data_IF_699308044645
#
_entry.id   IF_699308044645
#
_cell.length_a   1.000
_cell.length_b   1.000
_cell.length_c   1.000
_cell.angle_alpha   90.00
_cell.angle_beta   90.00
_cell.angle_gamma   90.00
#
_symmetry.space_group_name_H-M   'P 1'
#
loop_
_entity.id
_entity.type
_entity.pdbx_description
1 polymer ?
#
# COMPACT_ATOMS: atom_id res chain seq x y z
N UNK A 1 -18.64 4.48 5.14
CA UNK A 1 -19.12 4.21 3.55
C UNK A 1 -17.78 4.60 2.55
N UNK A 2 -17.56 4.16 2.01
CA UNK A 2 -16.38 4.46 0.83
C UNK A 2 -16.95 5.31 -0.30
N UNK A 3 -17.26 6.74 0.36
CA UNK A 3 -17.53 7.83 -0.65
C UNK A 3 -16.43 8.10 -1.61
N UNK A 4 -16.58 7.70 -2.64
CA UNK A 4 -15.92 7.68 -3.60
C UNK A 4 -16.80 7.24 -4.82
N UNK A 5 -17.18 7.97 -5.95
CA UNK A 5 -18.19 7.37 -6.74
C UNK A 5 -17.66 6.74 -7.46
N UNK A 6 -17.46 5.38 -7.85
CA UNK A 6 -17.42 4.36 -8.81
C UNK A 6 -17.38 4.89 -10.14
N UNK A 7 -16.39 4.64 -11.06
CA UNK A 7 -16.54 4.75 -12.00
C UNK A 7 -16.02 3.79 -13.12
N UNK A 8 -17.22 3.04 -14.05
CA UNK A 8 -17.12 2.04 -14.60
C UNK A 8 -16.66 2.51 -16.16
N UNK A 9 -15.22 1.44 -16.20
CA UNK A 9 -14.47 1.72 -17.14
C UNK A 9 -14.36 0.98 -18.31
N UNK A 10 -14.40 1.41 -19.93
CA UNK A 10 -14.48 -0.10 -20.96
C UNK A 10 -13.11 -0.16 -20.99
N UNK A 11 -12.52 -1.39 -21.38
CA UNK A 11 -11.25 -1.90 -21.40
C UNK A 11 -10.09 -0.67 -22.00
N UNK A 12 -10.34 -0.55 -22.65
CA UNK A 12 -9.21 0.58 -23.69
C UNK A 12 -9.65 2.40 -22.71
N UNK A 13 -10.63 2.43 -22.15
CA UNK A 13 -10.37 3.48 -20.67
C UNK A 13 -9.32 3.35 -20.14
N UNK A 14 -9.40 1.93 -19.29
CA UNK A 14 -8.72 1.47 -18.17
C UNK A 14 -7.01 1.48 -19.07
N UNK A 15 -6.77 1.10 -20.42
CA UNK A 15 -5.68 1.21 -20.71
C UNK A 15 -4.94 2.62 -20.79
N UNK A 16 -6.13 3.54 -21.60
CA UNK A 16 -5.45 4.97 -21.38
C UNK A 16 -5.10 5.42 -20.11
N UNK A 17 -6.54 5.39 -19.38
CA UNK A 17 -5.54 5.32 -17.83
C UNK A 17 -4.35 5.21 -16.81
N UNK A 18 -4.63 3.63 -16.94
CA UNK A 18 -3.18 3.33 -16.95
C UNK A 18 -1.89 4.00 -17.67
N UNK A 19 -1.73 3.92 -18.85
CA UNK A 19 -0.79 4.53 -19.74
C UNK A 19 -0.44 5.89 -18.97
N UNK A 20 -1.57 6.77 -19.13
CA UNK A 20 -1.24 8.64 -18.51
C UNK A 20 -1.29 8.25 -17.58
N UNK A 21 -1.26 7.34 -16.58
CA UNK A 21 -1.11 7.64 -14.88
C UNK A 21 -0.07 6.69 -14.93
N UNK A 22 1.10 6.14 -15.36
CA UNK A 22 2.28 5.11 -15.62
C UNK A 22 2.95 6.97 -15.74
N UNK A 23 2.76 7.42 -17.32
CA UNK A 23 3.48 8.63 -17.67
C UNK A 23 3.36 10.26 -16.31
N UNK A 24 2.62 9.65 -15.83
CA UNK A 24 2.24 11.20 -15.21
C UNK A 24 3.07 10.79 -13.72
N UNK A 25 2.98 9.37 -13.49
CA UNK A 25 3.52 9.24 -11.98
C UNK A 25 5.01 9.07 -12.18
N UNK A 26 5.70 8.49 -13.49
CA UNK A 26 7.51 8.69 -13.91
C UNK A 26 7.44 10.12 -13.78
N UNK A 27 6.63 11.31 -14.14
CA UNK A 27 7.12 12.42 -14.25
C UNK A 27 6.65 12.81 -13.35
N UNK A 28 6.14 13.40 -12.07
CA UNK A 28 5.83 13.52 -10.76
C UNK A 28 5.57 12.69 -9.84
N UNK A 29 6.12 12.14 -9.14
CA UNK A 29 6.43 10.71 -8.08
C UNK A 29 5.01 10.95 -6.87
N UNK A 30 5.26 12.30 -6.98
CA UNK A 30 4.42 13.41 -5.76
C UNK A 30 2.96 13.16 -5.77
N UNK A 31 2.42 12.73 -7.12
CA UNK A 31 0.92 12.29 -7.38
C UNK A 31 0.47 11.24 -6.98
N UNK A 32 0.10 10.87 -6.18
CA UNK A 32 -0.68 9.95 -5.45
C UNK A 32 -2.03 9.03 -5.84
N UNK A 33 -2.39 10.50 -6.40
CA UNK A 33 -3.98 9.94 -7.21
C UNK A 33 -3.50 9.45 -8.63
N UNK A 34 -2.64 9.50 -9.44
CA UNK A 34 -1.70 8.59 -10.34
C UNK A 34 -1.48 7.43 -10.15
N UNK A 35 -0.68 7.24 -9.04
CA UNK A 35 -0.26 5.88 -8.15
C UNK A 35 -1.05 4.80 -8.63
N UNK A 36 -2.10 5.56 -7.64
CA UNK A 36 -3.57 5.08 -7.09
C UNK A 36 -4.80 4.24 -8.32
N UNK A 37 -4.84 5.74 -9.34
CA UNK A 37 -5.40 5.01 -10.31
C UNK A 37 -4.38 3.87 -11.22
N UNK A 38 -3.46 3.98 -11.36
CA UNK A 38 -2.23 2.81 -12.13
C UNK A 38 -2.51 1.60 -11.33
N UNK A 39 -2.60 1.63 -10.01
CA UNK A 39 -2.71 0.58 -9.38
C UNK A 39 -4.09 -0.41 -9.39
N UNK A 40 -5.16 0.96 -9.36
CA UNK A 40 -6.53 -0.14 -10.12
C UNK A 40 -6.96 -0.41 -10.83
N UNK A 41 -5.88 0.25 -12.04
CA UNK A 41 -5.75 -0.04 -13.62
C UNK A 41 -4.88 -1.39 -13.96
N UNK A 42 -4.46 -1.83 -13.17
CA UNK A 42 -3.04 -2.78 -13.66
C UNK A 42 -3.39 -3.74 -12.51
N UNK A 43 -4.03 -3.63 -11.23
CA UNK A 43 -4.23 -4.37 -10.72
C UNK A 43 -5.36 -5.44 -9.90
N UNK A 44 -6.30 -5.70 -10.49
CA UNK A 44 -7.85 -6.16 -11.07
C UNK A 44 -7.36 -7.91 -10.28
N UNK A 45 -6.60 -8.50 -11.08
CA UNK A 45 -6.68 -9.84 -10.96
C UNK A 45 -5.52 -9.90 -9.58
N UNK A 46 -4.61 -9.12 -9.64
CA UNK A 46 -3.74 -8.81 -8.42
C UNK A 46 -4.63 -8.91 -6.82
N UNK A 47 -5.53 -8.00 -6.85
CA UNK A 47 -6.68 -7.98 -6.41
C UNK A 47 -7.77 -8.56 -5.93
N UNK A 48 -8.18 -9.40 -6.57
CA UNK A 48 -8.81 -10.44 -6.75
C UNK A 48 -8.30 -12.22 -6.23
N UNK A 49 -6.92 -12.17 -6.96
CA UNK A 49 -5.92 -12.98 -5.57
C UNK A 49 -5.78 -12.57 -4.21
N UNK A 50 -5.66 -11.44 -4.10
CA UNK A 50 -5.51 -10.86 -2.32
C UNK A 50 -7.19 -11.09 -2.13
N UNK A 51 -8.06 -11.07 -2.51
CA UNK A 51 -9.66 -11.36 -2.11
C UNK A 51 -9.52 -12.61 -1.18
N UNK A 52 -9.22 -13.86 -2.63
CA UNK A 52 -9.30 -14.73 -2.39
C UNK A 52 -8.22 -15.56 -1.15
N UNK A 53 -7.35 -15.11 -0.94
CA UNK A 53 -6.55 -15.16 0.30
C UNK A 53 -7.20 -14.61 1.69
N UNK A 54 -7.72 -13.68 1.64
CA UNK A 54 -8.71 -12.86 2.51
C UNK A 54 -9.58 -14.10 3.18
N UNK A 55 -9.88 -14.49 1.86
CA UNK A 55 -11.75 -15.58 1.99
C UNK A 55 -11.21 -16.57 2.87
N UNK A 56 -9.89 -17.13 2.72
CA UNK A 56 -9.48 -18.55 3.42
C UNK A 56 -9.05 -18.10 4.25
N UNK A 57 -8.42 -16.99 4.97
CA UNK A 57 -8.14 -17.03 6.39
C UNK A 57 -9.85 -16.77 7.18
N UNK A 58 -9.41 -17.21 8.87
CA UNK A 58 -10.59 -16.61 9.68
C UNK A 58 -10.31 -15.01 9.70
N UNK A 59 -9.55 -14.36 9.81
CA UNK A 59 -9.09 -12.82 10.05
C UNK A 59 -9.17 -12.08 8.97
N UNK A 60 -9.07 -12.68 7.47
CA UNK A 60 -9.65 -12.16 6.55
C UNK A 60 -11.05 -12.00 6.39
N UNK A 61 -11.80 -13.05 6.85
CA UNK A 61 -12.93 -12.90 6.32
C UNK A 61 -13.77 -12.05 7.49
N UNK A 62 -13.00 -12.03 8.90
CA UNK A 62 -13.53 -11.05 9.60
C UNK A 62 -13.23 -9.31 8.83
N UNK A 63 -12.17 -8.86 8.67
CA UNK A 63 -12.11 -8.15 7.51
C UNK A 63 -11.97 -7.82 6.69
N UNK A 64 -13.20 -8.61 5.93
CA UNK A 64 -13.72 -8.46 4.62
C UNK A 64 -15.39 -8.54 5.13
N UNK A 65 -15.77 -8.35 5.96
CA UNK A 65 -17.11 -8.10 7.00
C UNK A 65 -16.97 -6.96 7.30
N UNK A 66 -15.96 -6.33 8.15
CA UNK A 66 -16.05 -5.44 9.53
C UNK A 66 -15.63 -4.35 8.35
N UNK A 67 -14.82 -4.58 7.23
CA UNK A 67 -13.73 -3.40 6.88
C UNK A 67 -13.63 -1.99 7.36
N UNK A 68 -12.72 -2.28 8.42
CA UNK A 68 -12.33 -1.70 9.50
C UNK A 68 -11.17 -0.71 8.45
N UNK A 69 -11.70 1.18 8.41
CA UNK A 69 -10.74 2.01 7.67
C UNK A 69 -9.48 2.20 8.71
N UNK A 70 -8.99 2.59 8.27
CA UNK A 70 -7.65 3.61 8.69
C UNK A 70 -7.70 5.04 8.84
N UNK A 71 -8.69 5.33 8.88
CA UNK A 71 -8.62 7.08 9.07
C UNK A 71 -8.48 7.73 10.48
N UNK A 72 -8.21 9.16 10.70
CA UNK A 72 -7.58 9.60 11.87
C UNK A 72 -8.82 9.10 13.18
N UNK A 73 -10.11 9.49 12.68
CA UNK A 73 -11.49 9.22 13.90
C UNK A 73 -11.22 7.83 14.65
N UNK A 74 -10.74 6.92 13.86
CA UNK A 74 -10.46 5.37 14.08
C UNK A 74 -9.38 5.00 14.59
N UNK A 75 -7.93 5.72 14.08
CA UNK A 75 -6.64 5.34 14.23
C UNK A 75 -6.02 6.77 15.53
N UNK A 76 -6.72 7.88 16.08
CA UNK A 76 -6.52 8.48 16.69
C UNK A 76 -5.87 8.22 18.23
N UNK A 77 -6.54 7.38 18.75
CA UNK A 77 -6.27 6.52 19.75
C UNK A 77 -4.57 6.08 19.92
N UNK A 78 -4.36 5.84 19.03
CA UNK A 78 -2.67 5.48 18.75
C UNK A 78 -1.82 6.21 19.49
N UNK A 79 -2.26 7.67 19.30
CA UNK A 79 -1.20 8.82 19.71
C UNK A 79 -1.55 8.36 21.97
N UNK A 80 -2.49 7.98 22.52
CA UNK A 80 -2.06 7.76 23.73
C UNK A 80 -2.09 6.52 24.17
N UNK A 81 -1.28 5.71 23.31
CA UNK A 81 -0.58 4.19 23.57
C UNK A 81 0.80 4.11 24.08
N UNK A 82 1.24 3.24 24.93
CA UNK A 82 2.53 3.12 25.55
C UNK A 82 3.67 2.74 24.72
N UNK A 83 4.70 3.87 24.56
CA UNK A 83 5.99 3.91 23.97
C UNK A 83 6.13 2.39 23.34
N UNK A 84 6.00 1.35 24.22
CA UNK A 84 6.50 0.00 23.49
C UNK A 84 5.17 -0.64 23.01
N UNK A 85 4.44 0.01 22.32
CA UNK A 85 3.38 -0.76 21.88
C UNK A 85 3.52 -0.28 19.93
N UNK A 86 2.88 -1.20 19.20
CA UNK A 86 3.21 -0.65 17.71
C UNK A 86 2.44 0.40 17.21
N UNK A 87 0.97 1.10 17.96
CA UNK A 87 0.46 1.88 18.04
C UNK A 87 1.46 3.19 17.71
N UNK A 88 1.79 3.23 19.04
CA UNK A 88 3.02 4.81 19.74
C UNK A 88 3.55 4.68 18.09
N UNK A 89 4.28 3.70 18.28
CA UNK A 89 5.67 3.02 16.85
C UNK A 89 4.55 4.27 15.66
N UNK A 90 3.55 4.00 15.21
CA UNK A 90 2.65 4.63 14.02
C UNK A 90 2.69 5.97 14.08
N UNK A 91 1.94 6.31 15.40
CA UNK A 91 2.09 7.14 15.70
C UNK A 91 3.07 8.54 15.69
N UNK A 92 4.53 7.99 16.14
CA UNK A 92 5.59 8.64 15.96
C UNK A 92 5.66 8.98 14.37
N UNK A 93 5.66 7.44 13.60
CA UNK A 93 5.51 7.32 12.22
C UNK A 93 5.21 8.76 11.77
N UNK A 94 3.88 8.70 11.76
CA UNK A 94 2.78 9.87 10.87
C UNK A 94 2.99 11.19 11.52
N UNK A 95 3.03 11.47 12.85
CA UNK A 95 3.42 12.63 13.40
C UNK A 95 4.59 13.62 12.71
N UNK A 96 5.82 12.17 13.08
CA UNK A 96 7.20 13.39 12.53
C UNK A 96 7.54 13.41 10.85
N UNK A 97 6.16 13.22 9.93
CA UNK A 97 6.13 13.62 8.54
C UNK A 97 5.05 14.81 8.29
N UNK A 98 4.20 14.65 8.97
CA UNK A 98 2.68 15.49 9.51
C UNK A 98 1.97 14.85 8.44
N UNK A 99 1.90 13.64 8.22
CA UNK A 99 1.00 12.65 7.73
C UNK A 99 -0.13 12.55 8.30
N UNK A 100 -1.37 12.53 7.08
CA UNK A 100 -2.69 12.54 7.39
C UNK A 100 -2.75 10.58 7.35
N UNK A 101 -3.68 9.52 7.90
CA UNK A 101 -4.34 8.52 7.61
C UNK A 101 -5.38 8.59 6.63
N UNK A 102 -5.85 10.06 7.12
CA UNK A 102 -7.40 10.76 5.85
C UNK A 102 -6.17 11.10 4.19
N UNK A 103 -5.42 11.16 3.93
CA UNK A 103 -5.16 11.58 2.82
C UNK A 103 -4.70 10.82 1.57
N UNK A 104 -5.57 9.28 2.13
CA UNK A 104 -5.53 8.61 0.81
C UNK A 104 -6.63 8.53 -0.15
N UNK A 105 -6.29 8.50 -1.43
CA UNK A 105 -7.01 8.79 -2.21
C UNK A 105 -8.02 7.83 -2.32
N UNK A 106 -9.58 7.77 -2.49
CA UNK A 106 -10.87 7.32 -2.79
C UNK A 106 -10.49 6.30 -3.80
N UNK A 107 -11.08 4.84 -4.03
CA UNK A 107 -10.95 4.22 -4.91
C UNK A 107 -12.13 4.54 -5.75
N UNK A 108 -11.54 4.34 -7.10
CA UNK A 108 -12.47 4.87 -8.13
C UNK A 108 -12.99 3.60 -9.08
N UNK A 109 -12.35 2.59 -9.57
CA UNK A 109 -11.94 2.04 -10.69
C UNK A 109 -12.03 0.21 -10.65
N UNK A 110 -12.34 0.35 -9.20
CA UNK A 110 -12.69 -1.44 -8.81
C UNK A 110 -14.41 -1.84 -8.81
N UNK A 111 -14.41 -2.91 -9.75
CA UNK A 111 -16.05 -3.11 -10.34
C UNK A 111 -16.30 -3.58 -9.24
N UNK A 112 -16.45 -4.10 -8.08
CA UNK A 112 -17.03 -4.72 -6.71
C UNK A 112 -16.71 -4.06 -5.37
N UNK A 113 -18.05 -3.86 -4.13
CA UNK A 113 -17.16 -2.89 -2.87
C UNK A 113 -16.23 -3.94 -2.46
N UNK A 114 -16.31 -5.15 -2.36
CA UNK A 114 -15.23 -6.13 -2.01
C UNK A 114 -13.81 -5.82 -2.56
N UNK A 115 -13.39 -5.99 -3.85
CA UNK A 115 -12.80 -5.36 -4.22
C UNK A 115 -11.73 -4.10 -4.19
N UNK A 116 -13.19 -2.95 -3.70
CA UNK A 116 -12.80 -1.71 -3.68
C UNK A 116 -12.49 -1.51 -2.41
N UNK A 117 -13.22 -2.12 -1.77
CA UNK A 117 -12.36 -2.68 0.02
C UNK A 117 -10.78 -2.94 -0.25
N UNK A 118 -10.44 -3.52 -1.00
CA UNK A 118 -9.29 -5.00 -0.51
C UNK A 118 -8.22 -3.45 -1.35
N UNK A 119 -8.21 -3.30 -2.28
CA UNK A 119 -7.48 -2.13 -2.83
C UNK A 119 -7.25 -0.60 -1.48
N UNK A 120 -8.83 -0.51 -1.20
CA UNK A 120 -8.53 1.04 -0.05
C UNK A 120 -7.43 0.02 0.86
N UNK A 121 -7.94 -0.76 1.58
CA UNK A 121 -6.89 -1.43 2.59
C UNK A 121 -5.52 -1.22 2.20
N UNK A 122 -5.01 -1.93 0.98
CA UNK A 122 -3.60 -2.03 0.32
C UNK A 122 -3.22 -0.52 0.43
N UNK A 123 -3.75 0.76 -0.17
CA UNK A 123 -3.35 2.19 0.30
C UNK A 123 -3.76 2.08 2.04
N UNK A 124 -4.20 2.12 2.26
CA UNK A 124 -4.33 2.21 4.31
C UNK A 124 -2.98 1.98 4.96
N UNK A 125 -2.87 0.34 4.80
CA UNK A 125 -1.90 -0.19 5.47
C UNK A 125 -0.26 -0.14 4.78
N UNK A 126 -0.23 0.57 3.97
CA UNK A 126 1.04 0.96 3.69
C UNK A 126 2.17 2.08 4.74
N UNK A 127 1.38 3.27 5.36
CA UNK A 127 2.30 3.45 6.15
C UNK A 127 2.45 1.94 7.57
N UNK A 128 1.45 1.70 7.77
CA UNK A 128 1.84 0.29 9.11
C UNK A 128 3.03 -0.52 8.52
N UNK A 129 3.22 -0.63 7.15
CA UNK A 129 3.95 -1.08 6.65
C UNK A 129 5.21 -0.50 6.52
N UNK A 130 5.36 0.69 6.23
CA UNK A 130 6.54 1.50 6.43
C UNK A 130 7.30 1.56 8.48
N UNK A 131 5.85 1.58 9.43
CA UNK A 131 6.22 1.57 11.16
C UNK A 131 6.84 0.08 11.08
N UNK A 132 6.05 -1.16 10.43
CA UNK A 132 6.80 -2.57 10.88
C UNK A 132 8.29 -2.96 10.49
N UNK A 133 8.20 -2.35 9.01
CA UNK A 133 9.83 -2.57 8.65
C UNK A 133 10.15 -1.88 9.08
N UNK A 134 10.27 -0.51 9.80
CA UNK A 134 11.42 0.36 9.77
C UNK A 134 11.90 0.91 9.03
N UNK A 135 10.82 1.24 7.70
CA UNK A 135 11.66 1.73 6.73
C UNK A 135 11.16 3.40 6.54
N UNK A 136 12.23 4.37 6.13
CA UNK A 136 11.70 5.84 5.86
C UNK A 136 11.14 5.44 4.57
N UNK A 137 10.95 7.09 4.14
CA UNK A 137 9.84 7.65 3.61
C UNK A 137 10.37 8.18 2.26
N UNK A 138 11.95 7.71 2.16
CA UNK A 138 12.64 8.53 1.60
C UNK A 138 12.72 6.99 0.57
N UNK A 139 13.34 7.68 -1.10
CA UNK A 139 13.61 6.96 -2.20
C UNK A 139 14.02 5.33 -2.15
N UNK A 140 14.95 4.91 -1.19
CA UNK A 140 15.75 3.43 -1.31
C UNK A 140 14.27 2.77 -0.31
N UNK A 141 13.71 3.77 1.08
CA UNK A 141 12.91 2.49 1.61
C UNK A 141 11.42 2.65 1.03
N UNK A 142 11.16 3.72 0.29
CA UNK A 142 10.08 3.50 -0.89
C UNK A 142 10.24 2.34 -1.48
N UNK A 143 11.34 2.55 -2.26
CA UNK A 143 11.30 1.39 -3.44
C UNK A 143 11.45 -0.14 -2.84
N UNK A 144 12.08 -0.25 -1.62
CA UNK A 144 12.25 -1.58 -0.61
C UNK A 144 10.88 -1.82 0.22
N UNK A 145 9.76 -0.69 0.49
CA UNK A 145 9.03 -1.51 0.94
C UNK A 145 7.82 -1.57 -0.56
N UNK A 146 7.72 -0.91 -1.38
CA UNK A 146 7.63 -1.63 -2.76
C UNK A 146 7.74 -3.41 -3.11
N UNK A 147 8.87 -3.72 -3.23
CA UNK A 147 9.21 -4.97 -3.22
C UNK A 147 8.53 -5.77 -1.90
N UNK A 148 8.34 -5.33 -0.97
CA UNK A 148 7.71 -6.29 0.15
C UNK A 148 5.84 -5.74 -0.31
N UNK A 149 5.26 -4.88 -0.87
CA UNK A 149 4.19 -4.87 -1.20
C UNK A 149 3.97 -5.86 -2.18
N UNK A 150 4.93 -5.57 -3.65
CA UNK A 150 4.77 -7.00 -4.69
C UNK A 150 5.16 -8.20 -3.82
N UNK A 151 5.98 -8.95 -3.29
CA UNK A 151 5.81 -10.10 -2.48
C UNK A 151 4.02 -10.44 -1.79
N UNK A 152 3.70 -9.44 -1.52
CA UNK A 152 2.11 -9.73 -0.58
C UNK A 152 1.29 -9.64 -1.56
N UNK A 153 1.08 -8.34 -2.23
CA UNK A 153 0.17 -8.56 -3.58
C UNK A 153 0.15 -9.04 -5.08
N UNK A 154 1.23 -8.84 -4.75
CA UNK A 154 1.54 -9.22 -6.74
C UNK A 154 1.46 -8.31 -7.41
N UNK A 155 0.90 -6.90 -6.95
CA UNK A 155 0.49 -5.71 -7.63
C UNK A 155 1.46 -5.20 -8.94
N UNK A 156 1.71 -4.85 -9.81
CA UNK A 156 1.84 -4.88 -11.09
C UNK A 156 3.05 -3.07 -11.28
N UNK A 157 1.44 -2.65 -10.07
CA UNK A 157 1.98 -1.07 -10.00
C UNK A 157 3.76 -1.09 -9.03
N UNK A 158 3.44 -1.83 -8.05
CA UNK A 158 4.67 -1.91 -6.73
C UNK A 158 5.81 -2.62 -7.60
N UNK A 159 5.95 -3.34 -8.45
CA UNK A 159 6.57 -3.88 -9.43
C UNK A 159 7.74 -2.44 -10.65
N UNK A 160 6.42 -2.22 -11.01
CA UNK A 160 6.62 -0.63 -11.89
C UNK A 160 7.59 0.23 -11.02
N UNK A 161 7.12 0.32 -9.93
CA UNK A 161 7.84 1.70 -8.88
C UNK A 161 8.97 0.85 -8.30
N UNK A 162 9.46 0.19 -8.20
CA UNK A 162 11.10 -0.58 -7.72
C UNK A 162 11.52 -0.39 -9.62
N UNK A 163 11.45 -0.97 -9.94
CA UNK A 163 11.98 -0.24 -11.39
C UNK A 163 12.43 1.23 -11.49
N UNK A 164 11.38 2.02 -11.77
CA UNK A 164 11.16 3.63 -11.70
C UNK A 164 12.14 4.03 -10.17
N UNK A 165 12.12 3.60 -9.29
CA UNK A 165 12.67 3.94 -7.91
C UNK A 165 14.58 3.22 -8.21
N UNK A 166 14.86 2.44 -8.44
CA UNK A 166 15.99 2.08 -8.93
C UNK A 166 16.62 2.77 -10.07
N UNK A 167 15.66 3.27 -10.63
CA UNK A 167 16.58 3.75 -12.26
C UNK A 167 16.87 5.50 -11.63
N UNK A 168 16.13 5.99 -10.81
CA UNK A 168 16.71 6.99 -10.34
C UNK A 168 17.73 7.18 -8.76
N UNK A 169 18.28 5.69 -8.42
CA UNK A 169 19.77 6.06 -7.35
C UNK A 169 20.68 6.50 -8.15
N UNK A 170 21.29 7.25 -7.49
CA UNK A 170 22.77 6.82 -7.67
C UNK A 170 23.56 5.46 -7.49
N UNK A 171 24.88 5.94 -7.90
CA UNK A 171 25.97 4.50 -7.66
C UNK A 171 25.64 3.99 -6.14
N UNK A 172 26.11 5.21 -5.62
CA UNK A 172 26.02 4.53 -3.71
C UNK A 172 24.69 3.75 -3.85
N UNK A 173 23.31 4.49 -3.82
CA UNK A 173 21.93 4.17 -3.05
C UNK A 173 21.74 2.76 -4.09
N UNK A 174 22.17 2.69 -5.31
CA UNK A 174 21.67 1.27 -6.06
C UNK A 174 22.49 -0.26 -5.68
N UNK A 175 23.90 0.58 -5.15
CA UNK A 175 24.79 -0.52 -4.41
C UNK A 175 24.27 -0.99 -3.23
N UNK A 176 23.97 -0.11 -2.33
CA UNK A 176 23.41 -0.39 -1.23
C UNK A 176 22.24 -1.31 -1.24
N UNK A 177 21.13 -0.65 -1.92
CA UNK A 177 20.14 -1.47 -1.83
C UNK A 177 20.19 -2.84 -2.55
N UNK A 178 20.74 -3.37 -3.55
CA UNK A 178 20.95 -4.12 -4.43
C UNK A 178 21.96 -5.64 -3.53
N UNK A 179 23.05 -4.59 -2.33
CA UNK A 179 23.47 -5.84 -1.80
C UNK A 179 22.53 -6.08 -0.45
N UNK A 180 22.19 -5.28 -0.02
CA UNK A 180 21.43 -4.84 1.11
C UNK A 180 19.52 -5.31 1.54
N UNK A 181 19.08 -3.89 0.65
CA UNK A 181 17.26 -3.93 0.77
C UNK A 181 16.85 -4.51 -0.30
N UNK A 182 17.16 -4.87 -1.15
CA UNK A 182 16.46 -6.52 -2.44
C UNK A 182 16.45 -7.35 -1.66
N UNK A 183 17.14 -7.98 -1.29
CA UNK A 183 17.23 -9.58 -0.79
C UNK A 183 16.54 -9.36 0.38
N UNK A 184 17.14 -8.79 1.46
CA UNK A 184 16.05 -8.56 2.58
C UNK A 184 14.93 -8.18 2.20
N UNK A 185 13.82 -7.29 1.57
CA UNK A 185 13.26 -7.32 0.85
C UNK A 185 12.05 -7.81 0.77
N UNK A 186 13.10 -9.08 -0.22
CA UNK A 186 12.26 -10.03 -0.60
C UNK A 186 11.63 -11.22 0.52
N UNK A 187 13.07 -11.49 1.26
CA UNK A 187 12.83 -12.56 2.07
C UNK A 187 11.92 -12.14 3.27
N UNK A 188 11.68 -11.01 3.25
CA UNK A 188 10.76 -10.56 4.77
C UNK A 188 9.89 -10.54 3.76
N UNK A 189 9.19 -9.75 2.57
CA UNK A 189 7.66 -10.77 2.17
C UNK A 189 7.50 -11.48 2.03
N UNK A 190 8.28 -12.17 1.37
CA UNK A 190 8.05 -13.91 1.44
C UNK A 190 7.74 -14.83 2.60
N UNK A 191 8.29 -14.12 4.39
CA UNK A 191 8.65 -14.75 4.92
C UNK A 191 7.24 -14.41 6.04
N UNK A 192 6.90 -13.11 5.37
CA UNK A 192 5.56 -12.92 6.27
C UNK A 192 4.41 -13.39 6.18
N UNK A 193 3.75 -13.32 7.28
CA UNK A 193 1.94 -14.30 7.10
C UNK A 193 1.33 -13.26 6.24
N UNK A 194 0.18 -12.96 5.44
CA UNK A 194 -0.53 -12.25 5.10
C UNK A 194 -0.91 -10.98 5.42
N UNK A 195 -0.25 -10.31 5.16
CA UNK A 195 -0.13 -8.65 5.74
C UNK A 195 -1.78 -8.21 5.58
N UNK A 196 -2.16 -8.70 4.56
CA UNK A 196 -3.56 -8.00 4.35
C UNK A 196 -4.61 -8.47 4.92
N UNK A 197 -4.06 -9.61 5.97
CA UNK A 197 -4.98 -10.36 6.89
C UNK A 197 -5.07 -10.01 8.31
N UNK A 198 -3.85 -8.93 8.18
CA UNK A 198 -3.94 -8.65 9.67
C UNK A 198 -4.62 -7.16 10.69
N UNK A 199 -5.09 -7.39 11.54
CA UNK A 199 -5.81 -6.16 11.74
C UNK A 199 -4.67 -5.38 13.15
N UNK A 200 -4.03 -4.20 11.95
CA UNK A 200 -3.61 -3.10 12.45
C UNK A 200 -4.09 -2.42 13.37
N UNK A 201 -5.10 -2.37 13.59
CA UNK A 201 -6.42 -1.82 14.65
C UNK A 201 -6.12 -2.12 16.25
N UNK A 202 -5.10 -3.42 16.30
CA UNK A 202 -5.05 -4.02 17.35
C UNK A 202 -3.62 -3.53 18.04
N UNK A 203 -3.78 -2.44 18.46
CA UNK A 203 -2.41 -1.56 18.50
C UNK A 203 -1.49 -1.76 19.59
N UNK A 204 -1.92 -3.15 20.17
CA UNK A 204 -1.22 -3.27 21.81
C UNK A 204 0.12 -3.95 21.21
#
# INVERSE_FOLDING_TARGET
MIEGGRIWLKAWQRAAVAVGSTVGALLDPRRADLIAALGETTGKHAFERVLQRMKSSPEGRALLLERPRVVCAKVGHAWDLAANTFGAAYARFMGSRNFSPDDRPPVRFMDTDELAYVAMRAREVHDFWHTLFDLPTNLIGETALKLIEFEQMGLPMCLLSVIGGTARFNEKQRKLFYQHYFPWAIRAGMQSTDLMCVYMSTFS
#
